data_IF_498767767716
#
_entry.id   IF_498767767716
#
_cell.length_a   1.000
_cell.length_b   1.000
_cell.length_c   1.000
_cell.angle_alpha   90.00
_cell.angle_beta   90.00
_cell.angle_gamma   90.00
#
_symmetry.space_group_name_H-M   'P 1'
#
loop_
_entity.id
_entity.type
_entity.pdbx_description
1 polymer ?
#
# COMPACT_ATOMS: atom_id res chain seq x y z
N UNK A 1 -28.23 -1.09 24.73
CA UNK A 1 -27.83 -1.20 23.23
C UNK A 1 -26.46 -1.45 23.69
N UNK A 2 -25.39 -2.13 23.18
CA UNK A 2 -23.99 -2.39 23.41
C UNK A 2 -23.50 -1.06 22.58
N UNK A 3 -22.41 0.30 23.18
CA UNK A 3 -21.68 0.59 22.23
C UNK A 3 -21.02 0.27 21.99
N UNK A 4 -20.28 1.03 20.78
CA UNK A 4 -19.54 0.44 19.41
C UNK A 4 -17.89 1.35 20.43
N UNK A 5 -16.74 0.47 20.11
CA UNK A 5 -15.51 0.91 20.83
C UNK A 5 -14.72 1.04 19.68
N UNK A 6 -13.90 2.57 19.78
CA UNK A 6 -13.16 3.30 18.77
C UNK A 6 -12.15 3.86 19.47
N UNK A 7 -11.03 3.64 18.91
CA UNK A 7 -9.94 4.30 19.06
C UNK A 7 -9.19 5.10 18.02
N UNK A 8 -8.75 6.00 18.62
CA UNK A 8 -8.15 7.40 17.83
C UNK A 8 -6.48 7.43 18.04
N UNK A 9 -6.21 7.30 17.32
CA UNK A 9 -4.55 6.76 17.14
C UNK A 9 -3.83 8.49 16.59
N UNK A 10 -3.85 9.31 17.43
CA UNK A 10 -3.18 10.85 16.92
C UNK A 10 -2.11 11.69 18.07
N UNK A 11 -2.68 12.62 18.28
CA UNK A 11 -1.99 13.94 18.74
C UNK A 11 -2.49 13.51 20.20
N UNK A 12 -3.72 12.84 20.39
CA UNK A 12 -4.14 12.83 22.32
C UNK A 12 -5.71 13.60 21.74
N UNK A 13 -6.38 13.75 23.13
CA UNK A 13 -8.06 14.36 23.06
C UNK A 13 -8.04 14.92 24.45
N UNK A 14 -8.44 16.66 24.07
CA UNK A 14 -9.08 16.64 25.31
C UNK A 14 -10.57 16.75 25.67
N UNK A 15 -10.48 16.09 26.34
CA UNK A 15 -11.91 15.99 27.30
C UNK A 15 -12.71 17.28 27.74
N UNK A 16 -11.61 18.57 28.40
CA UNK A 16 -12.07 19.74 28.60
C UNK A 16 -13.08 20.29 27.45
N UNK A 17 -12.21 20.41 26.64
CA UNK A 17 -12.15 20.68 24.88
C UNK A 17 -14.13 20.32 24.40
N UNK A 18 -13.92 18.99 24.51
CA UNK A 18 -15.13 18.08 24.03
C UNK A 18 -16.43 18.19 24.96
N UNK A 19 -16.00 19.01 25.90
CA UNK A 19 -17.25 18.86 27.29
C UNK A 19 -17.83 17.53 27.83
N UNK A 20 -16.95 16.58 27.46
CA UNK A 20 -17.68 15.25 28.05
C UNK A 20 -16.39 14.03 28.53
N UNK A 21 -16.17 13.28 29.15
CA UNK A 21 -15.12 12.13 29.65
C UNK A 21 -15.38 11.45 28.23
N UNK A 22 -14.04 10.76 28.12
CA UNK A 22 -13.47 9.61 27.04
C UNK A 22 -13.37 8.58 27.32
N UNK A 23 -13.38 7.56 27.11
CA UNK A 23 -13.84 5.71 27.62
C UNK A 23 -12.35 5.43 28.23
N UNK A 24 -11.12 6.02 27.64
CA UNK A 24 -10.28 6.02 28.17
C UNK A 24 -8.88 7.20 27.29
N UNK A 25 -7.56 7.09 27.56
CA UNK A 25 -6.52 7.66 26.95
C UNK A 25 -5.38 6.94 27.78
N UNK A 26 -4.41 6.92 26.98
CA UNK A 26 -2.97 6.59 26.55
C UNK A 26 -2.45 6.73 25.76
N UNK A 27 -0.62 6.98 26.31
CA UNK A 27 0.18 7.87 25.24
C UNK A 27 0.88 6.41 25.11
N UNK A 28 1.85 6.53 23.82
CA UNK A 28 3.11 5.36 23.93
C UNK A 28 4.46 5.81 24.17
N UNK A 29 5.12 5.65 25.43
CA UNK A 29 5.69 5.48 25.86
C UNK A 29 6.93 5.57 24.91
N UNK A 30 8.93 6.03 25.21
CA UNK A 30 9.84 5.68 24.44
C UNK A 30 9.91 4.36 24.62
N UNK A 31 9.72 3.54 26.04
CA UNK A 31 9.75 1.99 26.05
C UNK A 31 8.81 1.02 24.95
N UNK A 32 7.93 2.30 24.37
CA UNK A 32 6.95 1.19 23.37
C UNK A 32 5.62 0.96 24.48
N UNK A 33 5.57 1.08 25.64
CA UNK A 33 4.36 1.06 26.32
C UNK A 33 3.45 2.15 26.14
N UNK A 34 1.69 1.33 26.47
CA UNK A 34 0.78 2.02 26.36
C UNK A 34 0.70 2.35 27.85
N UNK A 35 0.98 3.90 28.57
CA UNK A 35 1.26 4.12 29.70
C UNK A 35 -0.42 5.10 29.94
N UNK A 36 -0.96 5.54 30.78
CA UNK A 36 -2.10 6.38 31.15
C UNK A 36 -1.59 7.35 30.70
N UNK A 37 -2.17 8.66 29.64
CA UNK A 37 -2.01 10.00 29.25
C UNK A 37 -2.59 10.94 30.85
N UNK A 38 -1.56 11.56 31.27
CA UNK A 38 -1.62 12.22 32.13
C UNK A 38 -1.20 14.14 31.21
N UNK A 39 -0.99 14.27 29.76
CA UNK A 39 -0.80 15.29 29.57
C UNK A 39 -1.46 15.92 29.54
N UNK A 40 -1.64 17.78 29.78
CA UNK A 40 -2.73 18.76 29.67
C UNK A 40 -2.68 19.09 28.19
N UNK A 41 -3.80 18.20 27.66
CA UNK A 41 -4.17 18.92 26.03
C UNK A 41 -4.76 20.20 25.89
N UNK A 42 -4.80 20.82 26.85
CA UNK A 42 -5.67 21.90 26.68
C UNK A 42 -4.80 23.24 26.33
N UNK A 43 -3.23 23.13 26.38
CA UNK A 43 -2.47 23.52 25.62
C UNK A 43 -1.56 23.43 24.51
N UNK A 44 -1.87 22.86 23.51
CA UNK A 44 -1.79 21.65 22.28
C UNK A 44 -1.83 22.84 21.25
N UNK A 45 -0.86 23.22 20.71
CA UNK A 45 -1.19 24.45 19.56
C UNK A 45 -2.55 23.93 18.07
N UNK A 46 -2.08 22.64 18.16
CA UNK A 46 -2.96 21.49 17.35
C UNK A 46 -3.53 20.64 17.69
N UNK A 47 -4.91 21.17 18.02
CA UNK A 47 -5.98 19.91 18.81
C UNK A 47 -6.35 18.99 17.85
N UNK A 48 -5.69 18.09 16.79
CA UNK A 48 -6.24 17.53 15.76
C UNK A 48 -7.03 16.11 16.26
N UNK A 49 -6.55 15.46 17.25
CA UNK A 49 -7.24 14.31 17.82
C UNK A 49 -8.67 14.32 18.53
N UNK A 50 -8.44 15.94 19.86
CA UNK A 50 -9.65 16.29 19.41
C UNK A 50 -10.95 16.35 18.80
N UNK A 51 -10.22 17.24 17.85
CA UNK A 51 -11.54 17.11 16.53
C UNK A 51 -11.72 16.44 15.73
N UNK A 52 -11.20 15.21 15.82
CA UNK A 52 -11.30 13.92 15.34
C UNK A 52 -12.17 13.13 16.02
N UNK A 53 -12.48 13.54 17.64
CA UNK A 53 -13.20 12.72 18.64
C UNK A 53 -14.57 13.82 18.24
N UNK A 54 -14.63 14.62 18.31
CA UNK A 54 -15.92 15.38 18.31
C UNK A 54 -16.86 15.28 16.78
N UNK A 55 -15.63 15.38 16.09
CA UNK A 55 -16.69 14.66 14.46
C UNK A 55 -16.91 13.46 14.57
N UNK A 56 -16.22 12.28 15.43
CA UNK A 56 -16.98 10.93 15.90
C UNK A 56 -18.28 11.15 16.63
N UNK A 57 -18.25 12.17 17.65
CA UNK A 57 -19.15 12.12 18.80
C UNK A 57 -20.51 12.68 18.23
N UNK A 58 -20.01 13.80 17.46
CA UNK A 58 -21.29 14.28 16.21
C UNK A 58 -22.01 13.42 15.36
N UNK A 59 -21.31 12.38 14.73
CA UNK A 59 -22.15 11.66 13.78
C UNK A 59 -22.85 10.11 14.97
N UNK A 60 -22.00 9.68 15.76
CA UNK A 60 -22.29 8.88 16.37
C UNK A 60 -22.13 8.91 18.08
N UNK A 61 -22.74 9.67 18.97
CA UNK A 61 -23.06 10.32 19.98
C UNK A 61 -23.26 8.78 20.79
N UNK A 62 -23.71 7.78 20.75
CA UNK A 62 -23.40 6.52 21.61
C UNK A 62 -22.27 5.58 20.95
N UNK A 63 -21.31 5.92 21.32
CA UNK A 63 -19.45 5.32 21.37
C UNK A 63 -18.87 5.16 22.31
N UNK A 64 -17.77 4.45 22.46
CA UNK A 64 -16.98 4.84 23.48
C UNK A 64 -15.85 5.03 22.74
N UNK A 65 -14.99 6.11 22.96
CA UNK A 65 -14.22 6.67 22.40
C UNK A 65 -12.80 6.51 22.73
N UNK A 66 -11.68 6.15 23.00
CA UNK A 66 -10.79 5.51 23.22
C UNK A 66 -9.37 6.37 22.46
N UNK A 67 -8.36 7.17 23.53
CA UNK A 67 -7.36 8.10 22.85
C UNK A 67 -6.57 7.14 23.12
N UNK A 68 -5.27 7.31 21.94
CA UNK A 68 -4.28 6.86 21.90
C UNK A 68 -2.96 7.81 21.18
N UNK A 69 -1.96 8.37 22.33
CA UNK A 69 -1.16 9.55 21.85
C UNK A 69 0.25 9.06 21.32
N UNK A 70 -0.22 9.01 19.86
CA UNK A 70 1.78 8.90 19.19
C UNK A 70 2.68 9.76 18.57
N UNK A 71 1.88 10.49 18.56
CA UNK A 71 2.23 12.22 17.52
C UNK A 71 2.80 13.14 19.02
N UNK A 72 3.48 14.10 18.31
CA UNK A 72 3.48 14.68 19.31
C UNK A 72 2.88 16.22 18.77
N UNK A 73 3.32 17.26 19.84
CA UNK A 73 2.85 18.72 19.45
C UNK A 73 2.54 19.28 17.55
N UNK A 74 3.62 19.06 17.11
CA UNK A 74 4.05 19.15 15.94
C UNK A 74 2.96 18.22 15.02
N UNK A 75 2.55 16.93 15.42
CA UNK A 75 1.80 15.89 14.47
C UNK A 75 2.75 15.34 13.91
N UNK A 76 4.24 14.88 13.99
CA UNK A 76 5.29 14.16 14.17
C UNK A 76 4.96 12.95 15.13
N UNK A 77 5.16 11.42 14.44
CA UNK A 77 5.76 10.22 15.33
C UNK A 77 6.28 9.14 14.88
N UNK A 78 6.37 8.31 15.54
CA UNK A 78 7.41 7.27 15.06
C UNK A 78 6.79 6.10 14.75
N UNK A 79 7.24 5.16 13.87
CA UNK A 79 5.95 4.27 13.09
C UNK A 79 6.36 2.76 14.32
N UNK A 80 7.55 2.64 14.99
CA UNK A 80 7.72 1.77 15.98
C UNK A 80 6.57 2.08 16.95
N UNK A 81 6.13 2.98 17.47
CA UNK A 81 4.62 3.33 18.11
C UNK A 81 3.71 2.84 18.00
N UNK A 82 3.26 2.49 16.50
CA UNK A 82 2.13 1.79 15.46
C UNK A 82 1.42 1.15 16.27
N UNK A 83 2.65 -0.18 16.49
CA UNK A 83 2.22 -1.22 16.68
C UNK A 83 1.78 -1.50 18.74
N UNK A 84 2.47 -1.28 19.26
CA UNK A 84 1.88 -0.84 20.77
C UNK A 84 0.32 -0.40 21.08
N UNK A 85 0.51 0.50 20.04
CA UNK A 85 -0.84 1.17 20.11
C UNK A 85 -1.93 0.09 19.48
N UNK A 86 -1.76 -0.33 18.48
CA UNK A 86 -2.61 -1.17 17.77
C UNK A 86 -2.84 -2.73 18.60
N UNK A 87 -1.50 -3.00 19.47
CA UNK A 87 -1.96 -4.01 20.56
C UNK A 87 -2.42 -4.09 21.53
N UNK A 88 -2.71 -2.63 22.37
CA UNK A 88 -3.46 -2.20 23.05
C UNK A 88 -4.94 -2.09 23.03
N UNK A 89 -5.22 -1.57 21.34
CA UNK A 89 -6.21 -1.79 21.35
C UNK A 89 -7.16 -3.19 21.16
N UNK A 90 -6.30 -4.67 20.46
CA UNK A 90 -6.64 -5.45 20.89
C UNK A 90 -7.20 -6.13 21.86
N UNK A 91 -6.18 -5.34 23.13
CA UNK A 91 -6.16 -6.07 24.23
C UNK A 91 -7.45 -5.52 25.30
N UNK A 92 -7.83 -4.09 24.29
CA UNK A 92 -8.80 -3.57 25.11
C UNK A 92 -10.50 -4.10 24.56
N UNK A 93 -10.39 -4.91 23.29
CA UNK A 93 -11.46 -5.02 22.53
C UNK A 93 -11.84 -4.03 21.32
N UNK A 94 -10.82 -3.25 21.09
CA UNK A 94 -11.51 -2.19 19.83
C UNK A 94 -10.91 -2.77 18.91
N UNK A 95 -11.95 -2.79 17.55
CA UNK A 95 -11.38 -3.23 16.44
C UNK A 95 -11.37 -2.36 15.60
N UNK A 96 -12.05 -0.90 15.96
CA UNK A 96 -12.75 -0.01 14.94
C UNK A 96 -11.68 1.23 15.38
N UNK A 97 -10.48 1.66 14.34
CA UNK A 97 -9.90 2.53 14.58
C UNK A 97 -9.62 3.59 13.59
N UNK A 98 -9.49 4.52 13.97
CA UNK A 98 -9.32 5.69 12.85
C UNK A 98 -7.68 6.43 13.39
N UNK A 99 -7.43 6.18 12.55
CA UNK A 99 -6.15 7.16 11.76
C UNK A 99 -6.06 7.91 10.91
N UNK A 100 -6.18 8.93 10.93
CA UNK A 100 -6.13 10.37 10.73
C UNK A 100 -4.79 11.05 10.38
N UNK A 101 -3.67 10.15 10.38
CA UNK A 101 -2.55 10.33 10.27
C UNK A 101 -1.74 9.42 8.85
N UNK A 102 -0.67 9.68 8.37
CA UNK A 102 -0.05 9.04 7.79
C UNK A 102 1.76 8.93 7.22
N UNK A 103 1.92 8.62 6.51
CA UNK A 103 3.48 8.81 5.23
C UNK A 103 3.58 8.50 4.27
N UNK A 104 4.12 9.38 3.66
CA UNK A 104 4.08 9.36 1.79
C UNK A 104 5.57 8.93 1.69
N UNK A 105 6.41 8.64 2.70
CA UNK A 105 7.66 8.29 2.58
C UNK A 105 8.15 6.54 2.64
N UNK A 106 9.16 6.39 1.15
CA UNK A 106 8.52 5.06 0.51
C UNK A 106 8.81 4.08 1.41
N UNK A 107 10.18 4.56 2.17
CA UNK A 107 10.72 3.33 2.91
C UNK A 107 9.76 2.66 4.17
N UNK A 108 8.67 3.60 4.22
CA UNK A 108 7.72 3.06 5.58
C UNK A 108 6.59 2.34 4.88
N UNK A 109 6.09 1.81 3.37
CA UNK A 109 5.53 0.86 2.85
C UNK A 109 5.51 -0.35 3.64
N UNK A 110 6.81 -0.99 3.34
CA UNK A 110 6.65 -2.42 3.54
C UNK A 110 6.73 -2.71 5.53
N UNK A 111 7.22 -1.99 6.04
CA UNK A 111 6.76 -1.67 6.81
C UNK A 111 5.73 -1.81 7.85
N UNK A 112 4.87 -0.90 7.94
CA UNK A 112 3.12 -0.24 7.68
C UNK A 112 2.70 -1.46 7.09
N UNK A 113 2.94 -1.67 5.84
CA UNK A 113 1.91 -2.85 5.42
C UNK A 113 1.73 -4.08 6.34
N UNK A 114 3.14 -4.75 6.60
CA UNK A 114 3.39 -5.87 7.40
C UNK A 114 2.58 -6.08 8.79
N UNK A 115 3.07 -4.38 9.34
CA UNK A 115 1.98 -4.22 10.49
C UNK A 115 0.48 -4.51 10.58
N UNK A 116 -0.20 -3.25 9.57
CA UNK A 116 -1.47 -3.41 9.45
C UNK A 116 -1.85 -4.50 9.35
N UNK A 117 -1.55 -5.24 8.15
CA UNK A 117 -1.89 -6.77 7.74
C UNK A 117 -2.18 -7.99 8.61
N UNK A 118 -1.41 -7.96 9.65
CA UNK A 118 -1.12 -8.46 10.93
C UNK A 118 -2.90 -8.34 11.79
N UNK A 119 -3.49 -7.05 12.08
CA UNK A 119 -3.96 -6.64 13.13
C UNK A 119 -5.55 -6.56 12.10
N UNK A 120 -5.71 -6.31 10.53
CA UNK A 120 -6.24 -6.61 9.81
C UNK A 120 -7.13 -7.99 10.00
N UNK A 121 -6.05 -9.09 9.56
CA UNK A 121 -6.02 -10.62 9.56
C UNK A 121 -6.62 -11.06 10.97
N UNK A 122 -6.33 -10.06 11.83
CA UNK A 122 -7.17 -10.46 13.33
C UNK A 122 -8.40 -9.85 13.41
N UNK A 123 -9.14 -9.01 12.38
CA UNK A 123 -10.41 -8.65 12.15
C UNK A 123 -10.51 -7.33 12.71
N UNK A 124 -9.23 -6.43 12.54
CA UNK A 124 -9.80 -4.96 12.68
C UNK A 124 -9.92 -3.93 11.62
N UNK A 125 -10.89 -3.32 11.53
CA UNK A 125 -10.87 -2.45 10.57
C UNK A 125 -10.37 -1.23 10.89
N UNK A 126 -9.65 -0.73 9.89
CA UNK A 126 -8.72 0.58 10.31
C UNK A 126 -9.55 1.39 9.23
N UNK A 127 -9.48 2.56 9.63
CA UNK A 127 -10.20 3.99 8.60
C UNK A 127 -8.80 4.78 8.31
N UNK A 128 -8.25 5.64 7.47
CA UNK A 128 -7.01 6.13 7.40
C UNK A 128 -7.44 7.37 6.48
N UNK A 129 -6.94 8.40 6.91
CA UNK A 129 -6.86 9.29 5.73
C UNK A 129 -5.78 9.50 4.64
N UNK A 130 -5.85 9.62 3.70
CA UNK A 130 -5.19 9.74 2.68
C UNK A 130 -3.99 11.12 2.56
N UNK A 131 -2.80 11.44 2.02
CA UNK A 131 -2.04 12.21 2.59
C UNK A 131 -3.06 13.73 1.54
N UNK A 132 -2.64 14.74 2.42
CA UNK A 132 -3.41 16.18 1.59
C UNK A 132 -2.33 16.90 0.55
N UNK A 133 -1.26 15.95 0.76
CA UNK A 133 -0.31 16.38 -1.02
C UNK A 133 -0.75 16.03 -2.36
N UNK A 134 -1.82 14.58 -2.18
CA UNK A 134 -2.09 14.31 -3.32
C UNK A 134 -1.24 12.90 -3.82
N UNK A 135 -0.16 12.69 -3.05
CA UNK A 135 0.52 11.46 -3.25
C UNK A 135 -0.04 10.25 -2.32
N UNK A 136 0.33 8.81 -2.86
CA UNK A 136 0.27 7.90 -2.15
C UNK A 136 0.73 7.42 -0.70
N UNK A 137 -0.23 7.53 0.38
CA UNK A 137 -0.18 7.43 2.03
C UNK A 137 -0.52 6.16 2.32
N UNK A 138 0.68 5.66 3.78
CA UNK A 138 0.32 4.38 4.02
C UNK A 138 -0.09 4.53 5.55
N UNK A 139 -0.94 4.25 6.11
CA UNK A 139 -1.30 3.10 5.48
C UNK A 139 -2.63 3.22 4.39
N UNK A 140 -3.10 4.58 4.70
CA UNK A 140 -4.91 4.71 3.62
C UNK A 140 -4.66 4.05 2.20
N UNK A 141 -3.37 3.53 1.75
CA UNK A 141 -3.39 3.46 -0.01
C UNK A 141 -3.62 1.48 0.05
N UNK A 142 -3.18 0.77 1.08
CA UNK A 142 -3.69 -0.25 1.32
C UNK A 142 -5.10 -0.85 1.01
N UNK A 143 -5.06 -2.22 0.17
CA UNK A 143 -6.31 -2.82 0.11
C UNK A 143 -7.09 -3.20 1.20
N UNK A 144 -6.61 -3.54 2.40
CA UNK A 144 -7.30 -3.99 3.34
C UNK A 144 -7.65 -3.09 4.54
N UNK A 145 -7.35 -1.41 4.09
CA UNK A 145 -7.55 -0.12 4.89
C UNK A 145 -8.62 0.23 3.77
N UNK A 146 -9.48 0.84 4.91
CA UNK A 146 -10.53 1.94 4.16
C UNK A 146 -9.63 3.59 4.01
N UNK A 147 -9.27 3.80 3.01
CA UNK A 147 -8.60 5.08 2.48
C UNK A 147 -9.86 5.74 1.92
N UNK A 148 -9.37 7.08 2.89
CA UNK A 148 -10.55 8.29 2.89
C UNK A 148 -9.93 9.55 2.18
N UNK A 149 -10.60 10.29 1.47
CA UNK A 149 -10.74 11.33 1.34
C UNK A 149 -11.66 12.72 1.60
N UNK A 150 -10.98 13.71 1.56
CA UNK A 150 -12.44 14.72 1.42
C UNK A 150 -13.14 14.90 -0.25
N UNK A 151 -14.36 15.70 -0.24
CA UNK A 151 -14.81 15.82 -1.69
C UNK A 151 -13.62 16.72 -2.57
N UNK A 152 -13.19 16.42 -3.45
CA UNK A 152 -12.60 17.74 -4.18
C UNK A 152 -12.11 17.11 -4.99
N UNK A 153 -11.83 18.26 -6.49
CA UNK A 153 -11.86 18.49 -7.63
C UNK A 153 -10.91 17.58 -8.19
N UNK A 154 -9.75 17.22 -7.44
CA UNK A 154 -8.59 16.65 -7.31
C UNK A 154 -8.82 14.93 -7.58
N UNK A 155 -9.98 14.52 -6.00
CA UNK A 155 -10.55 13.47 -6.36
C UNK A 155 -11.62 12.98 -6.87
N UNK A 156 -11.95 13.66 -7.53
CA UNK A 156 -13.45 13.75 -8.30
C UNK A 156 -13.72 12.35 -9.52
N UNK A 157 -12.25 12.32 -9.60
CA UNK A 157 -11.31 11.44 -10.33
C UNK A 157 -11.51 9.76 -10.21
N UNK A 158 -12.12 8.87 -10.81
CA UNK A 158 -12.04 7.46 -10.40
C UNK A 158 -10.93 6.85 -10.73
N UNK A 159 -10.42 7.14 -11.72
CA UNK A 159 -8.63 6.53 -11.85
C UNK A 159 -7.93 7.28 -11.01
N UNK A 160 -7.84 8.47 -10.25
CA UNK A 160 -6.61 8.91 -9.72
C UNK A 160 -7.08 8.53 -8.40
N UNK A 161 -8.31 8.16 -7.77
CA UNK A 161 -8.62 7.96 -6.41
C UNK A 161 -8.47 6.14 -6.58
N UNK A 162 -8.09 5.68 -7.93
CA UNK A 162 -7.67 3.89 -7.66
C UNK A 162 -6.37 3.72 -7.77
N UNK A 163 -5.33 4.44 -8.42
CA UNK A 163 -4.16 4.98 -8.10
C UNK A 163 -3.45 4.87 -6.77
N UNK A 164 -4.84 5.67 -6.12
CA UNK A 164 -3.75 6.55 -4.49
C UNK A 164 -4.48 5.40 -3.52
N UNK A 165 -5.60 4.65 -3.88
CA UNK A 165 -6.06 3.62 -3.03
C UNK A 165 -7.34 4.42 -2.00
N UNK A 166 -8.04 4.91 -2.59
CA UNK A 166 -9.04 6.02 -1.95
C UNK A 166 -10.49 4.90 -2.12
N UNK A 167 -10.82 4.34 -1.30
CA UNK A 167 -12.19 3.83 -1.55
C UNK A 167 -13.32 4.64 -1.15
N UNK A 168 -12.89 5.87 0.01
CA UNK A 168 -14.44 6.65 0.59
C UNK A 168 -14.27 7.94 0.29
N UNK A 169 -15.16 8.63 -0.31
CA UNK A 169 -14.79 10.26 -0.06
C UNK A 169 -15.83 10.48 1.38
N UNK A 170 -15.05 11.57 2.00
CA UNK A 170 -16.06 11.62 3.18
C UNK A 170 -15.89 13.71 3.34
N UNK A 171 -17.05 14.06 4.07
CA UNK A 171 -17.81 15.23 4.28
C UNK A 171 -16.26 15.24 5.11
N UNK A 172 -15.35 16.73 5.11
CA UNK A 172 -14.76 17.49 6.13
C UNK A 172 -15.03 18.50 6.69
N UNK A 173 -16.17 18.93 6.32
CA UNK A 173 -16.34 20.55 6.68
C UNK A 173 -17.48 20.20 7.73
N UNK A 174 -17.28 20.45 9.31
CA UNK A 174 -18.40 20.20 10.34
C UNK A 174 -18.58 21.66 11.17
N UNK A 175 -19.36 21.91 11.42
CA UNK A 175 -19.78 22.29 12.54
C UNK A 175 -19.90 21.42 14.30
N UNK A 176 -18.45 21.62 14.71
CA UNK A 176 -18.16 21.28 15.86
C UNK A 176 -18.09 22.80 17.06
N UNK A 177 -18.34 21.86 17.92
CA UNK A 177 -18.63 22.92 19.51
C UNK A 177 -17.37 22.71 20.31
N UNK A 178 -16.14 23.46 20.80
CA UNK A 178 -14.98 22.76 21.36
C UNK A 178 -14.84 23.95 22.15
N UNK A 179 -14.98 23.89 23.78
CA UNK A 179 -14.91 24.61 24.88
C UNK A 179 -15.92 25.72 24.88
N UNK A 180 -17.53 24.84 24.38
CA UNK A 180 -18.27 25.79 24.25
C UNK A 180 -18.47 26.84 22.85
N UNK A 181 -17.20 27.14 21.90
CA UNK A 181 -17.79 27.59 20.96
C UNK A 181 -17.65 26.89 20.02
N UNK A 182 -18.68 27.38 19.22
CA UNK A 182 -18.87 26.92 17.76
C UNK A 182 -18.05 27.26 16.75
N UNK A 183 -17.38 26.01 15.72
CA UNK A 183 -16.46 26.70 14.79
C UNK A 183 -16.75 25.68 13.91
N UNK A 184 -16.58 26.03 12.71
CA UNK A 184 -16.50 25.01 11.27
C UNK A 184 -14.83 24.22 10.93
N UNK A 185 -14.72 23.13 10.98
CA UNK A 185 -13.76 22.30 10.48
C UNK A 185 -13.04 23.21 9.22
N UNK A 186 -12.12 23.08 8.73
CA UNK A 186 -11.12 23.01 7.47
C UNK A 186 -11.56 22.32 6.36
N UNK A 187 -11.42 22.27 5.63
CA UNK A 187 -11.59 21.02 4.61
C UNK A 187 -10.04 19.79 4.42
N UNK A 188 -10.16 19.21 4.77
CA UNK A 188 -8.69 18.38 4.87
C UNK A 188 -9.35 16.71 5.05
N UNK A 189 -8.44 15.81 4.63
CA UNK A 189 -8.75 14.32 4.29
C UNK A 189 -8.59 13.99 6.18
N UNK A 190 -7.83 14.34 6.79
CA UNK A 190 -7.99 13.97 8.41
C UNK A 190 -9.22 14.10 8.67
N UNK A 191 -10.18 14.89 8.61
CA UNK A 191 -11.47 15.09 9.20
C UNK A 191 -12.81 14.68 7.97
N UNK A 192 -12.23 13.87 6.83
CA UNK A 192 -13.05 13.13 6.46
C UNK A 192 -13.02 11.42 7.07
N UNK A 193 -11.52 11.54 7.46
CA UNK A 193 -11.40 9.64 8.21
C UNK A 193 -12.34 9.93 9.21
N UNK A 194 -12.45 10.86 10.42
CA UNK A 194 -13.29 10.27 11.45
C UNK A 194 -14.89 10.98 11.34
N UNK A 195 -15.10 11.42 10.07
CA UNK A 195 -16.58 11.33 9.77
C UNK A 195 -17.00 9.66 9.02
N UNK A 196 -16.38 9.35 8.07
CA UNK A 196 -16.03 7.58 7.56
C UNK A 196 -16.29 6.80 8.87
N UNK A 197 -15.26 6.73 9.57
CA UNK A 197 -15.17 5.85 10.91
C UNK A 197 -16.31 6.22 11.75
N UNK A 198 -17.09 7.14 11.59
CA UNK A 198 -18.36 7.05 12.72
C UNK A 198 -19.80 6.73 11.85
N UNK A 199 -19.69 6.71 10.68
CA UNK A 199 -20.67 6.25 9.45
C UNK A 199 -20.60 4.64 9.80
N UNK A 200 -19.20 3.98 9.88
CA UNK A 200 -19.05 2.34 9.74
C UNK A 200 -19.24 2.23 10.85
N UNK A 201 -19.02 2.91 11.97
CA UNK A 201 -19.50 2.38 13.62
C UNK A 201 -20.94 2.60 13.83
N UNK A 202 -21.65 3.27 13.05
CA UNK A 202 -23.12 2.92 12.93
C UNK A 202 -23.76 1.84 12.25
N UNK A 203 -22.88 1.60 11.19
CA UNK A 203 -23.09 0.41 10.63
C UNK A 203 -23.11 -0.79 11.19
N UNK A 204 -21.81 -0.72 12.01
CA UNK A 204 -21.46 -2.04 13.07
C UNK A 204 -22.58 -2.14 14.26
N UNK A 205 -22.83 -0.79 14.71
CA UNK A 205 -23.73 -1.18 15.58
C UNK A 205 -25.34 -2.36 15.01
N UNK A 206 -25.49 -1.51 13.92
CA UNK A 206 -27.03 -2.00 13.39
C UNK A 206 -27.03 -3.55 12.98
N UNK A 207 -25.77 -3.99 12.32
CA UNK A 207 -25.55 -5.40 11.98
C UNK A 207 -24.32 -6.13 12.19
N UNK A 208 -24.18 -5.79 13.20
CA UNK A 208 -22.86 -6.31 14.14
C UNK A 208 -21.70 -5.92 12.94
N UNK A 209 -20.25 -6.52 13.97
CA UNK A 209 -19.14 -6.16 13.32
C UNK A 209 -18.82 -6.90 12.18
N UNK A 210 -18.61 -6.60 11.21
CA UNK A 210 -18.27 -7.03 9.86
C UNK A 210 -16.98 -6.87 8.97
N UNK A 211 -16.84 -7.92 8.07
CA UNK A 211 -14.92 -8.08 7.70
C UNK A 211 -14.89 -6.85 6.26
N UNK A 212 -13.88 -6.40 5.90
CA UNK A 212 -13.52 -5.37 5.12
C UNK A 212 -14.60 -5.34 3.93
N UNK A 213 -14.30 -6.81 3.15
CA UNK A 213 -14.74 -7.03 1.84
C UNK A 213 -16.27 -7.04 1.86
N UNK A 214 -17.33 -7.14 3.19
CA UNK A 214 -18.23 -6.79 3.18
C UNK A 214 -18.87 -5.61 3.22
N UNK A 215 -17.98 -4.78 4.03
CA UNK A 215 -18.31 -3.12 3.75
C UNK A 215 -18.29 -2.41 2.74
N UNK A 216 -17.12 -2.80 2.09
CA UNK A 216 -16.97 -2.25 0.78
C UNK A 216 -17.93 -2.80 -0.75
N UNK A 217 -18.70 -4.40 -0.64
CA UNK A 217 -19.54 -4.76 -1.49
C UNK A 217 -20.97 -3.69 -0.83
N UNK A 218 -20.56 -3.55 0.37
CA UNK A 218 -22.23 -2.50 0.50
C UNK A 218 -22.45 -1.19 0.41
N UNK A 219 -20.89 -0.52 0.45
CA UNK A 219 -21.00 0.86 -0.04
C UNK A 219 -20.82 0.99 -1.45
N UNK A 220 -20.11 0.35 -2.30
CA UNK A 220 -20.33 0.02 -3.76
C UNK A 220 -21.65 0.48 -4.50
N UNK A 221 -22.70 0.43 -3.59
CA UNK A 221 -24.09 0.00 -4.16
C UNK A 221 -24.93 1.34 -3.68
N UNK A 222 -24.09 2.37 -2.97
CA UNK A 222 -24.54 4.07 -2.36
C UNK A 222 -23.12 4.77 -3.63
N UNK A 223 -23.78 5.44 -4.65
CA UNK A 223 -23.05 6.10 -6.05
C UNK A 223 -22.13 6.93 -5.59
N UNK A 224 -21.92 7.23 -4.29
CA UNK A 224 -20.17 7.78 -3.94
C UNK A 224 -18.92 7.69 -3.48
N UNK A 225 -19.11 5.84 -3.52
CA UNK A 225 -17.85 5.02 -3.30
C UNK A 225 -17.63 4.43 -4.51
N UNK A 226 -15.54 3.86 -4.42
CA UNK A 226 -15.16 3.41 -5.29
C UNK A 226 -15.16 2.07 -4.81
N UNK A 227 -16.06 1.24 -5.17
CA UNK A 227 -15.53 -0.21 -4.84
C UNK A 227 -14.55 -1.03 -4.64
N UNK A 228 -14.05 -1.90 -4.03
CA UNK A 228 -13.12 -2.82 -3.96
C UNK A 228 -12.60 -3.21 -4.65
N UNK A 229 -13.05 -3.81 -6.12
CA UNK A 229 -12.84 -4.34 -6.88
C UNK A 229 -12.10 -3.98 -8.31
N UNK A 230 -11.90 -2.82 -7.87
CA UNK A 230 -10.52 -2.41 -9.06
C UNK A 230 -9.12 -1.96 -8.60
N UNK A 231 -9.19 -1.43 -7.45
CA UNK A 231 -7.54 -1.89 -6.97
C UNK A 231 -7.58 -3.09 -6.26
N UNK A 232 -6.31 -3.79 -6.55
CA UNK A 232 -6.44 -4.70 -5.33
C UNK A 232 -4.69 -5.02 -5.78
N UNK A 233 -3.84 -4.33 -5.63
CA UNK A 233 -2.60 -5.11 -5.41
C UNK A 233 -2.68 -6.30 -3.97
N UNK A 234 -2.41 -7.15 -4.42
CA UNK A 234 -1.79 -8.59 -3.33
C UNK A 234 -1.66 -8.11 -2.00
N UNK A 235 -1.79 -6.58 -2.04
CA UNK A 235 -1.12 -6.27 -0.42
C UNK A 235 -1.14 -6.31 0.79
N UNK A 236 -3.00 -6.96 1.25
CA UNK A 236 -2.98 -7.58 2.28
C UNK A 236 -2.96 -8.96 2.92
N UNK A 237 -2.22 -9.52 2.29
CA UNK A 237 -1.77 -10.85 2.49
C UNK A 237 -0.63 -10.44 4.03
N UNK A 238 -1.19 -11.45 4.73
CA UNK A 238 -0.29 -11.36 6.36
C UNK A 238 0.37 -12.70 6.36
N UNK A 239 -0.53 -14.03 5.85
CA UNK A 239 0.34 -15.31 5.98
C UNK A 239 -0.41 -15.96 5.08
N UNK A 240 0.32 -16.89 4.52
CA UNK A 240 -0.40 -17.44 3.19
C UNK A 240 0.13 -18.95 3.49
N UNK A 241 -0.48 -19.66 2.36
CA UNK A 241 -0.23 -21.09 1.73
C UNK A 241 -0.15 -20.64 0.68
N UNK A 242 0.89 -21.33 0.01
CA UNK A 242 1.22 -21.60 -1.70
C UNK A 242 1.17 -22.90 -2.14
N UNK A 243 0.09 -22.82 -3.53
CA UNK A 243 -0.24 -23.96 -3.67
C UNK A 243 0.16 -23.95 -5.40
N UNK A 244 0.10 -22.65 -5.38
CA UNK A 244 0.70 -22.25 -6.98
C UNK A 244 2.05 -23.09 -7.52
N UNK A 245 2.62 -23.25 -8.66
CA UNK A 245 3.70 -23.60 -9.18
C UNK A 245 4.16 -22.54 -9.80
N UNK A 246 4.95 -21.66 -8.93
CA UNK A 246 5.66 -21.02 -8.91
C UNK A 246 7.09 -21.36 -9.18
N UNK A 247 7.70 -20.09 -10.47
CA UNK A 247 9.83 -20.48 -10.27
C UNK A 247 10.14 -19.90 -8.68
N UNK A 248 10.81 -21.15 -8.33
CA UNK A 248 11.45 -21.14 -6.92
C UNK A 248 12.75 -19.94 -7.34
N UNK A 249 12.45 -19.01 -5.79
CA UNK A 249 13.18 -17.48 -6.08
C UNK A 249 13.97 -18.35 -4.39
N UNK A 250 15.07 -17.11 -4.29
CA UNK A 250 16.12 -17.08 -3.21
C UNK A 250 14.87 -15.10 -2.31
N UNK A 251 14.55 -14.79 -3.28
CA UNK A 251 13.73 -13.60 -2.34
C UNK A 251 12.43 -14.23 -1.60
N UNK A 252 13.03 -12.99 -0.61
CA UNK A 252 11.48 -13.49 1.14
C UNK A 252 10.54 -13.03 -0.19
N UNK A 253 9.14 -13.50 0.15
CA UNK A 253 7.83 -12.94 0.24
C UNK A 253 7.84 -11.81 1.54
N UNK A 254 6.76 -10.63 0.71
CA UNK A 254 6.37 -10.07 1.62
C UNK A 254 5.87 -10.49 3.13
N UNK A 255 5.24 -11.68 3.34
CA UNK A 255 4.66 -12.07 4.21
C UNK A 255 5.03 -13.19 4.44
N UNK A 256 4.21 -14.06 5.53
CA UNK A 256 4.70 -15.17 6.48
C UNK A 256 4.06 -16.29 5.04
N UNK A 257 4.72 -17.47 4.82
CA UNK A 257 4.57 -18.89 4.61
C UNK A 257 4.38 -19.73 5.65
N UNK A 258 2.98 -20.69 5.44
CA UNK A 258 2.68 -21.67 5.99
C UNK A 258 2.45 -23.11 5.27
N UNK A 259 2.78 -24.14 5.79
CA UNK A 259 2.05 -25.06 4.92
C UNK A 259 0.80 -25.25 5.12
N UNK A 260 0.04 -26.35 4.05
CA UNK A 260 -0.99 -26.30 3.81
C UNK A 260 -1.73 -26.94 4.92
N UNK A 261 -1.33 -28.14 5.71
CA UNK A 261 -2.02 -28.82 7.05
C UNK A 261 -1.96 -27.37 8.12
N UNK A 262 -1.47 -26.00 7.78
CA UNK A 262 -1.90 -25.30 8.97
C UNK A 262 -2.77 -23.93 7.68
N UNK A 263 -3.51 -24.58 7.13
CA UNK A 263 -4.56 -23.54 5.68
C UNK A 263 -5.28 -22.70 7.07
N UNK A 264 -5.30 -23.06 8.31
CA UNK A 264 -6.51 -22.34 9.40
C UNK A 264 -5.25 -21.03 9.54
N UNK A 265 -4.28 -21.00 9.63
CA UNK A 265 -3.73 -19.58 9.98
C UNK A 265 -2.87 -18.75 9.14
N UNK A 266 -3.38 -19.41 7.59
CA UNK A 266 -2.74 -18.04 6.55
C UNK A 266 -4.56 -17.57 6.82
N UNK A 267 -4.27 -16.25 5.78
CA UNK A 267 -5.45 -15.72 5.34
C UNK A 267 -5.83 -15.95 3.76
N UNK A 268 -4.24 -16.08 2.78
CA UNK A 268 -4.80 -16.08 2.01
C UNK A 268 -4.22 -17.52 1.23
N UNK A 269 -4.67 -18.09 0.30
CA UNK A 269 -4.43 -19.01 -0.65
C UNK A 269 -3.74 -18.46 -1.79
N UNK A 270 -2.74 -19.08 -2.18
CA UNK A 270 -1.88 -18.62 -3.49
C UNK A 270 -1.64 -19.83 -4.34
N UNK A 271 -2.69 -19.86 -5.59
CA UNK A 271 -2.97 -20.95 -6.56
C UNK A 271 -2.48 -20.46 -8.24
N UNK A 272 -2.22 -21.27 -9.08
CA UNK A 272 -1.80 -21.44 -10.58
C UNK A 272 -3.65 -22.25 -11.08
N UNK A 273 -4.11 -23.19 -10.35
CA UNK A 273 -5.46 -23.94 -10.73
C UNK A 273 -6.71 -23.60 -10.66
N UNK A 274 -7.56 -23.31 -11.18
CA UNK A 274 -8.75 -23.15 -10.42
C UNK A 274 -9.27 -23.66 -9.58
N UNK A 275 -9.11 -25.11 -9.75
CA UNK A 275 -9.63 -25.74 -9.32
C UNK A 275 -9.44 -26.19 -7.24
N UNK A 276 -8.23 -25.33 -7.52
CA UNK A 276 -8.24 -24.88 -5.72
C UNK A 276 -8.95 -23.67 -5.26
N UNK A 277 -9.63 -23.45 -5.70
CA UNK A 277 -10.83 -22.22 -5.12
C UNK A 277 -11.70 -22.90 -4.66
N UNK A 278 -12.39 -23.96 -4.66
CA UNK A 278 -13.20 -24.95 -4.07
C UNK A 278 -12.54 -24.93 -2.26
N UNK A 279 -11.09 -25.17 -2.41
CA UNK A 279 -10.50 -25.06 -1.20
C UNK A 279 -10.47 -23.62 -0.37
N UNK A 280 -10.09 -22.75 -1.13
CA UNK A 280 -10.19 -21.46 -0.78
C UNK A 280 -11.64 -21.16 -0.22
N UNK A 281 -12.49 -21.50 -1.00
CA UNK A 281 -13.76 -21.28 -0.24
C UNK A 281 -14.20 -21.98 0.77
N UNK A 282 -13.55 -23.35 1.37
CA UNK A 282 -14.19 -24.25 1.99
C UNK A 282 -13.68 -23.37 3.23
N UNK A 283 -12.33 -23.05 3.17
CA UNK A 283 -11.54 -22.33 4.49
C UNK A 283 -12.10 -21.07 4.29
N UNK A 284 -12.77 -20.16 3.80
CA UNK A 284 -12.95 -18.90 4.00
C UNK A 284 -11.37 -17.90 3.78
N UNK A 285 -10.87 -18.18 3.17
CA UNK A 285 -9.45 -17.73 2.02
C UNK A 285 -9.74 -16.28 1.10
N UNK A 286 -8.69 -15.55 1.75
CA UNK A 286 -8.42 -14.46 0.49
C UNK A 286 -7.46 -15.18 -0.62
N UNK A 287 -7.23 -15.18 -1.76
CA UNK A 287 -7.42 -15.70 -3.11
C UNK A 287 -6.35 -14.72 -3.86
N UNK A 288 -4.89 -15.44 -4.15
CA UNK A 288 -3.96 -15.03 -5.05
C UNK A 288 -3.90 -15.70 -6.33
N UNK A 289 -4.44 -15.37 -7.70
CA UNK A 289 -4.37 -16.31 -8.38
C UNK A 289 -3.30 -15.81 -9.69
N UNK A 290 -2.29 -16.28 -10.14
CA UNK A 290 -1.08 -16.14 -10.67
C UNK A 290 -1.33 -17.31 -12.12
N UNK A 291 -2.23 -17.98 -12.29
CA UNK A 291 -2.34 -18.49 -13.58
C UNK A 291 -2.87 -17.92 -14.59
N UNK A 292 -3.21 -18.44 -15.73
CA UNK A 292 -3.43 -18.02 -16.83
C UNK A 292 -4.99 -18.14 -17.96
N UNK A 293 -5.18 -18.67 -17.02
CA UNK A 293 -7.13 -18.92 -17.22
C UNK A 293 -7.59 -18.01 -16.75
N UNK A 294 -9.03 -17.82 -17.16
CA UNK A 294 -9.96 -16.37 -16.86
C UNK A 294 -10.70 -17.31 -16.08
N UNK A 295 -10.81 -16.83 -14.89
CA UNK A 295 -11.78 -17.11 -13.81
C UNK A 295 -13.12 -16.78 -14.17
N UNK A 296 -13.83 -16.98 -14.27
CA UNK A 296 -15.31 -17.16 -14.28
C UNK A 296 -15.96 -16.67 -13.10
N UNK A 297 -16.10 -16.98 -11.90
CA UNK A 297 -16.43 -17.23 -10.89
C UNK A 297 -16.27 -16.10 -9.78
N UNK A 298 -16.99 -15.68 -9.63
CA UNK A 298 -17.47 -14.23 -8.57
C UNK A 298 -17.09 -14.76 -7.14
N UNK A 299 -15.36 -14.51 -6.45
CA UNK A 299 -15.40 -14.99 -5.05
C UNK A 299 -15.84 -13.81 -3.89
N UNK A 300 -17.30 -14.18 -3.40
CA UNK A 300 -18.08 -13.38 -3.12
C UNK A 300 -16.95 -13.51 -1.48
N UNK A 301 -17.42 -12.73 -0.74
CA UNK A 301 -16.23 -11.67 0.74
C UNK A 301 -15.13 -12.38 1.27
N UNK A 302 -14.03 -12.46 0.14
CA UNK A 302 -12.70 -12.27 0.36
C UNK A 302 -12.45 -11.66 -0.72
N UNK A 303 -10.68 -11.11 -0.45
CA UNK A 303 -10.35 -10.17 -1.39
C UNK A 303 -9.11 -11.01 -2.69
N UNK A 304 -9.07 -11.04 -3.48
CA UNK A 304 -9.00 -11.70 -4.80
C UNK A 304 -8.14 -10.60 -5.62
N UNK A 305 -7.28 -11.79 -5.97
CA UNK A 305 -6.07 -10.69 -7.16
C UNK A 305 -5.98 -12.24 -8.44
N UNK A 306 -5.82 -11.88 -9.78
CA UNK A 306 -5.19 -12.54 -11.01
C UNK A 306 -4.79 -11.57 -11.62
N UNK A 307 -4.06 -11.73 -12.81
CA UNK A 307 -3.58 -10.83 -13.66
C UNK A 307 -4.49 -10.09 -14.65
N UNK A 308 -5.46 -10.72 -14.89
CA UNK A 308 -6.47 -9.88 -15.34
C UNK A 308 -7.12 -8.28 -14.50
N UNK A 309 -7.02 -8.40 -13.58
CA UNK A 309 -7.53 -7.42 -12.77
C UNK A 309 -6.12 -6.48 -13.03
N UNK A 310 -5.19 -6.63 -13.07
CA UNK A 310 -3.84 -5.58 -13.39
C UNK A 310 -3.84 -5.11 -14.93
N UNK A 311 -4.30 -5.80 -16.11
CA UNK A 311 -4.85 -5.88 -16.97
C UNK A 311 -6.04 -4.69 -17.51
N UNK A 312 -6.90 -4.84 -16.58
CA UNK A 312 -8.31 -3.91 -16.51
C UNK A 312 -7.97 -2.92 -15.84
N UNK A 313 -7.14 -2.74 -15.21
CA UNK A 313 -6.26 -1.30 -14.14
C UNK A 313 -5.76 -1.01 -15.76
N UNK A 314 -5.02 -1.34 -16.07
CA UNK A 314 -4.03 -0.29 -17.30
C UNK A 314 -4.82 -0.25 -18.56
N UNK A 315 -6.20 -0.82 -19.15
CA UNK A 315 -6.85 -0.63 -19.99
C UNK A 315 -7.92 0.77 -19.47
N UNK A 316 -8.39 1.29 -18.24
CA UNK A 316 -8.67 2.36 -18.17
C UNK A 316 -8.10 3.44 -17.86
N UNK A 317 -6.43 3.36 -18.21
CA UNK A 317 -5.53 4.69 -18.53
C UNK A 317 -5.70 4.87 -19.93
N UNK A 318 -6.79 5.82 -20.54
CA UNK A 318 -6.47 6.02 -21.73
C UNK A 318 -6.85 7.72 -21.78
N UNK A 319 -6.01 8.23 -21.08
CA UNK A 319 -5.80 9.49 -20.90
C UNK A 319 -4.60 10.25 -21.97
N UNK A 320 -4.26 11.46 -21.43
CA UNK A 320 -2.82 11.71 -22.72
C UNK A 320 -1.86 11.23 -22.66
N UNK A 321 -0.95 10.75 -23.41
CA UNK A 321 0.57 10.82 -22.59
C UNK A 321 0.77 11.72 -22.40
N UNK A 322 1.53 11.41 -21.24
CA UNK A 322 2.82 11.77 -20.50
C UNK A 322 4.10 11.34 -20.47
N UNK A 323 5.02 12.24 -20.12
CA UNK A 323 6.21 12.11 -20.91
C UNK A 323 6.79 11.43 -19.16
N UNK A 324 7.90 10.46 -18.88
CA UNK A 324 8.00 9.98 -17.46
C UNK A 324 10.00 10.85 -17.82
N UNK A 325 9.52 12.03 -16.51
CA UNK A 325 10.65 12.73 -16.23
C UNK A 325 11.41 11.85 -15.36
N UNK A 326 11.68 10.94 -15.64
CA UNK A 326 12.85 10.10 -14.33
C UNK A 326 13.47 8.74 -15.42
N UNK A 327 15.11 8.49 -14.89
CA UNK A 327 15.48 7.54 -15.44
C UNK A 327 14.88 5.98 -15.82
N UNK A 328 15.28 5.75 -16.78
CA UNK A 328 14.33 4.43 -17.32
C UNK A 328 15.71 3.39 -17.49
N UNK A 329 15.76 2.41 -16.25
CA UNK A 329 16.83 1.34 -16.79
C UNK A 329 16.17 0.09 -16.63
N UNK A 330 16.67 -0.65 -18.33
CA UNK A 330 15.77 -1.76 -18.43
C UNK A 330 17.29 -3.10 -18.42
N UNK A 331 16.58 -3.68 -17.58
CA UNK A 331 17.28 -5.20 -17.53
C UNK A 331 16.72 -6.21 -18.61
N UNK A 332 17.88 -6.51 -19.03
CA UNK A 332 17.76 -7.81 -19.82
C UNK A 332 18.41 -9.20 -19.50
N UNK A 333 17.32 -10.03 -18.94
CA UNK A 333 18.17 -10.94 -17.92
C UNK A 333 18.02 -12.75 -19.05
N UNK A 334 18.58 -13.19 -19.08
CA UNK A 334 18.82 -14.51 -18.99
C UNK A 334 18.26 -15.93 -18.08
N UNK A 335 17.24 -16.87 -19.24
CA UNK A 335 16.55 -17.79 -18.22
C UNK A 335 16.83 -18.14 -17.13
N UNK A 336 18.34 -18.62 -17.19
CA UNK A 336 18.77 -19.31 -15.73
C UNK A 336 18.65 -18.60 -14.31
N UNK A 337 18.63 -17.18 -14.53
CA UNK A 337 18.79 -16.09 -13.67
C UNK A 337 17.71 -16.25 -12.76
N UNK A 338 17.37 -16.22 -11.41
CA UNK A 338 16.41 -16.02 -10.37
C UNK A 338 16.24 -14.42 -10.43
N UNK A 339 15.15 -14.22 -11.68
CA UNK A 339 15.23 -12.89 -11.73
C UNK A 339 14.27 -12.34 -10.70
N UNK A 340 13.45 -12.63 -9.51
CA UNK A 340 12.61 -12.16 -8.71
C UNK A 340 13.70 -11.82 -7.62
N UNK A 341 14.40 -12.42 -6.83
CA UNK A 341 16.02 -12.34 -6.11
C UNK A 341 16.73 -11.56 -6.81
N UNK A 342 16.59 -11.03 -7.87
CA UNK A 342 17.75 -10.14 -8.80
C UNK A 342 16.71 -8.71 -8.43
N UNK A 343 15.53 -8.55 -8.38
CA UNK A 343 15.16 -7.45 -8.62
C UNK A 343 14.90 -7.00 -7.40
N UNK A 344 14.43 -8.08 -6.70
CA UNK A 344 14.23 -7.32 -4.91
C UNK A 344 15.55 -7.23 -4.67
N UNK A 345 16.83 -7.43 -4.83
CA UNK A 345 18.01 -7.12 -4.21
C UNK A 345 18.51 -6.00 -4.91
N UNK A 346 18.34 -5.42 -6.35
CA UNK A 346 18.15 -4.19 -6.48
C UNK A 346 17.23 -3.14 -6.35
N UNK A 347 15.68 -3.18 -5.97
CA UNK A 347 15.08 -2.52 -5.34
C UNK A 347 15.23 -2.09 -3.68
N UNK A 348 15.84 -2.88 -3.36
CA UNK A 348 16.40 -3.36 -1.77
C UNK A 348 18.13 -2.02 -1.39
N UNK A 349 18.79 -2.36 -2.64
CA UNK A 349 19.86 -1.80 -2.56
C UNK A 349 19.94 0.00 -2.96
N UNK A 350 19.28 0.41 -4.19
CA UNK A 350 18.35 1.41 -4.69
C UNK A 350 17.81 2.28 -3.48
N UNK A 351 16.86 1.37 -2.46
CA UNK A 351 16.00 1.46 -1.08
C UNK A 351 17.52 2.60 -0.08
N UNK A 352 17.91 1.96 0.20
CA UNK A 352 19.30 1.54 1.29
C UNK A 352 20.02 2.71 0.66
N UNK A 353 20.10 3.48 -0.31
CA UNK A 353 20.83 5.01 -1.05
C UNK A 353 19.58 5.62 -1.09
N UNK A 354 18.90 5.85 -0.54
CA UNK A 354 17.33 6.73 -0.77
C UNK A 354 17.10 6.74 -1.81
N UNK A 355 17.15 6.14 -3.29
CA UNK A 355 16.44 5.99 -4.54
C UNK A 355 15.23 5.31 -3.98
N UNK A 356 13.80 5.70 -4.62
CA UNK A 356 12.48 5.13 -4.69
C UNK A 356 12.60 4.54 -6.33
N UNK A 357 12.89 3.31 -6.26
CA UNK A 357 12.73 2.83 -7.70
C UNK A 357 11.80 2.14 -7.65
N UNK A 358 10.93 2.21 -8.70
CA UNK A 358 9.51 1.79 -9.48
C UNK A 358 10.00 -0.05 -10.40
N UNK A 359 10.29 -0.92 -9.63
CA UNK A 359 10.99 -2.28 -10.33
C UNK A 359 9.94 -2.90 -10.91
N UNK A 360 9.86 -2.98 -12.21
CA UNK A 360 8.56 -3.76 -12.92
C UNK A 360 9.30 -5.03 -13.26
N UNK A 361 8.47 -6.04 -13.64
CA UNK A 361 8.41 -6.94 -15.02
C UNK A 361 7.37 -7.75 -15.26
N UNK A 362 7.18 -8.79 -16.42
CA UNK A 362 6.23 -9.31 -16.66
C UNK A 362 5.52 -10.54 -16.43
N UNK A 363 6.22 -11.38 -15.42
CA UNK A 363 5.90 -12.64 -14.49
C UNK A 363 4.84 -11.77 -13.23
N UNK A 364 3.86 -12.49 -13.34
CA UNK A 364 2.49 -12.22 -12.13
C UNK A 364 3.11 -12.56 -11.14
N UNK A 365 3.48 -13.34 -11.04
CA UNK A 365 4.10 -14.25 -9.29
C UNK A 365 5.44 -12.89 -8.63
N UNK A 366 5.54 -11.63 -9.89
CA UNK A 366 6.45 -11.20 -9.02
C UNK A 366 5.98 -9.92 -7.91
N UNK A 367 4.54 -9.90 -7.94
CA UNK A 367 3.73 -9.06 -6.95
C UNK A 367 3.85 -9.71 -5.63
N UNK A 368 4.72 -10.77 -5.44
CA UNK A 368 4.57 -11.58 -4.51
C UNK A 368 5.35 -11.73 -3.62
N UNK A 369 6.50 -11.19 -4.38
CA UNK A 369 8.09 -10.07 -3.70
C UNK A 369 7.99 -9.10 -3.37
N UNK A 370 6.81 -8.07 -3.64
CA UNK A 370 7.02 -6.39 -3.44
C UNK A 370 7.03 -6.33 -5.08
N UNK A 371 7.47 -6.88 -5.59
CA UNK A 371 7.90 -6.39 -7.05
C UNK A 371 6.34 -6.06 -8.07
N UNK A 372 6.77 -5.06 -8.88
CA UNK A 372 5.73 -4.18 -9.63
C UNK A 372 5.51 -5.39 -10.81
N UNK A 373 4.03 -5.65 -11.88
CA UNK A 373 3.54 -6.73 -12.36
C UNK A 373 3.26 -6.01 -13.75
N UNK A 374 3.48 -5.88 -14.67
CA UNK A 374 3.13 -5.39 -16.10
C UNK A 374 3.01 -6.74 -16.95
N UNK A 375 1.83 -6.55 -17.69
CA UNK A 375 1.23 -7.85 -18.31
C UNK A 375 1.94 -7.77 -19.69
N UNK A 376 2.58 -8.68 -19.89
CA UNK A 376 3.14 -8.44 -21.27
C UNK A 376 2.00 -8.50 -22.44
N UNK A 377 0.84 -8.18 -22.75
CA UNK A 377 -0.40 -8.49 -23.42
C UNK A 377 -0.64 -7.56 -23.22
N UNK A 378 -0.14 -6.48 -22.68
CA UNK A 378 -0.37 -4.67 -23.02
C UNK A 378 0.93 -4.13 -23.38
N UNK A 379 2.12 -4.64 -23.34
CA UNK A 379 2.80 -3.71 -23.99
C UNK A 379 2.26 -3.25 -25.36
N UNK A 380 1.73 -3.96 -26.24
CA UNK A 380 0.98 -3.40 -27.68
C UNK A 380 0.10 -2.42 -27.06
N UNK A 381 -0.18 -2.33 -25.96
CA UNK A 381 -1.16 -0.35 -25.64
C UNK A 381 -0.33 0.25 -25.03
N UNK A 382 1.24 0.41 -26.08
CA UNK A 382 1.96 1.82 -25.43
C UNK A 382 1.38 2.85 -24.79
N UNK A 383 0.58 3.71 -25.01
CA UNK A 383 0.04 4.75 -24.71
C UNK A 383 -0.69 4.50 -23.49
N UNK A 384 -1.40 3.44 -23.21
CA UNK A 384 -2.18 3.15 -21.68
C UNK A 384 -1.37 2.45 -20.86
N UNK A 385 0.03 2.05 -21.43
CA UNK A 385 0.92 1.40 -20.91
C UNK A 385 1.95 2.83 -19.82
N UNK A 386 2.37 3.23 -21.23
CA UNK A 386 2.82 4.37 -20.67
C UNK A 386 2.27 5.50 -19.65
N UNK A 387 0.81 5.68 -19.67
CA UNK A 387 0.54 6.32 -18.53
C UNK A 387 0.47 5.86 -17.34
N UNK A 388 -0.15 4.42 -17.25
CA UNK A 388 0.00 3.92 -16.04
C UNK A 388 1.41 3.97 -15.54
N UNK A 389 2.17 3.46 -16.52
CA UNK A 389 3.37 3.93 -15.55
C UNK A 389 3.51 4.86 -14.92
N UNK A 390 3.33 5.92 -15.61
CA UNK A 390 3.33 7.32 -14.87
C UNK A 390 2.79 7.47 -13.95
N UNK A 391 1.65 7.45 -13.85
CA UNK A 391 0.89 7.67 -12.80
C UNK A 391 1.43 6.95 -11.40
N UNK A 392 2.11 5.66 -12.02
CA UNK A 392 2.28 4.83 -10.54
C UNK A 392 3.16 5.60 -9.89
N UNK A 393 4.41 5.88 -11.18
CA UNK A 393 5.60 6.62 -10.83
C UNK A 393 5.39 7.94 -10.22
N UNK A 394 4.69 8.64 -10.50
CA UNK A 394 4.32 10.25 -10.12
C UNK A 394 3.72 9.58 -8.22
N UNK A 395 2.36 9.13 -8.20
CA UNK A 395 1.81 9.02 -6.96
C UNK A 395 2.95 8.47 -5.78
N UNK A 396 3.36 7.69 -6.42
CA UNK A 396 4.64 6.81 -5.31
C UNK A 396 6.03 7.70 -5.23
N UNK A 397 6.13 8.46 -5.61
CA UNK A 397 7.31 9.26 -6.19
C UNK A 397 8.42 8.91 -6.34
N UNK A 398 8.35 8.21 -7.12
CA UNK A 398 9.73 7.41 -7.69
C UNK A 398 10.60 8.00 -8.37
N UNK A 399 11.71 7.60 -8.16
CA UNK A 399 13.12 8.17 -8.84
C UNK A 399 14.02 7.75 -9.78
N UNK A 400 13.14 6.84 -10.37
CA UNK A 400 13.33 5.67 -11.93
C UNK A 400 12.34 4.30 -11.83
N UNK A 401 12.61 4.10 -13.06
CA UNK A 401 11.99 2.99 -13.53
C UNK A 401 12.77 1.99 -13.95
N UNK A 402 12.80 0.58 -12.97
CA UNK A 402 13.35 -0.71 -13.49
C UNK A 402 13.00 -1.79 -14.27
N UNK A 403 12.78 -1.46 -15.43
CA UNK A 403 12.10 -2.68 -16.24
C UNK A 403 12.85 -4.29 -16.39
N UNK A 404 12.08 -4.99 -16.03
CA UNK A 404 13.22 -6.29 -16.48
C UNK A 404 12.31 -7.17 -17.62
N UNK A 405 13.12 -7.46 -18.59
CA UNK A 405 12.38 -8.35 -19.45
C UNK A 405 13.39 -9.50 -19.79
N UNK A 406 13.31 -10.71 -20.25
CA UNK A 406 13.91 -11.94 -20.59
C UNK A 406 13.84 -11.70 -21.96
N UNK A 407 15.02 -12.32 -21.83
CA UNK A 407 16.64 -12.14 -23.09
C UNK A 407 15.10 -12.44 -24.47
N UNK A 408 15.46 -11.70 -25.49
CA UNK A 408 15.28 -11.66 -27.06
C UNK A 408 14.06 -10.85 -26.66
N UNK A 409 13.04 -10.26 -25.90
CA UNK A 409 12.17 -9.51 -25.73
C UNK A 409 12.38 -7.95 -26.01
N UNK A 410 13.47 -7.53 -26.39
CA UNK A 410 13.64 -6.52 -26.90
C UNK A 410 12.99 -5.59 -27.09
N UNK A 411 12.28 -6.13 -28.29
CA UNK A 411 11.33 -5.32 -29.36
C UNK A 411 10.03 -5.18 -28.77
N UNK A 412 9.54 -5.55 -27.54
CA UNK A 412 8.39 -5.23 -27.29
C UNK A 412 8.15 -4.06 -26.03
N UNK A 413 9.51 -3.27 -25.94
CA UNK A 413 9.35 -2.52 -24.73
C UNK A 413 10.18 -1.68 -25.39
N UNK A 414 11.08 -1.65 -26.65
CA UNK A 414 11.58 -0.46 -27.83
C UNK A 414 10.12 0.53 -27.86
N UNK A 415 9.27 0.40 -27.87
CA UNK A 415 7.49 1.32 -28.18
C UNK A 415 7.22 1.93 -27.27
N UNK A 416 7.64 0.86 -25.75
CA UNK A 416 7.47 2.22 -24.69
C UNK A 416 8.36 2.82 -24.01
N UNK A 417 9.50 2.91 -24.15
CA UNK A 417 10.48 3.64 -23.53
C UNK A 417 11.50 4.04 -25.04
N UNK A 418 11.00 5.49 -25.63
CA UNK A 418 11.71 5.72 -26.56
C UNK A 418 13.25 6.18 -26.42
N UNK A 419 12.97 6.28 -25.03
CA UNK A 419 15.25 7.16 -24.48
C UNK A 419 15.13 6.34 -23.55
N UNK A 420 15.63 5.03 -23.11
CA UNK A 420 16.32 4.02 -22.33
C UNK A 420 17.84 4.60 -22.16
N UNK A 421 17.90 5.71 -20.87
CA UNK A 421 18.87 5.83 -20.17
C UNK A 421 20.12 4.83 -19.90
N UNK A 422 19.61 3.64 -19.77
CA UNK A 422 20.59 2.43 -19.24
C UNK A 422 19.73 1.50 -19.45
N UNK A 423 20.76 0.74 -20.44
CA UNK A 423 20.64 -1.24 -20.56
C UNK A 423 21.40 -2.07 -19.99
N UNK A 424 20.83 -2.89 -19.42
CA UNK A 424 21.38 -3.58 -18.61
C UNK A 424 21.13 -5.53 -18.63
N UNK A 425 22.62 -5.93 -19.66
CA UNK A 425 22.64 -7.51 -19.80
C UNK A 425 22.81 -7.99 -18.96
N UNK A 426 22.19 -9.21 -18.31
CA UNK A 426 22.72 -10.00 -17.21
C UNK A 426 22.60 -11.31 -17.63
N UNK A 427 23.75 -12.42 -18.27
CA UNK A 427 23.90 -13.43 -18.68
C UNK A 427 24.39 -14.22 -17.36
N UNK A 428 24.60 -15.76 -17.14
CA UNK A 428 25.21 -16.21 -17.03
C UNK A 428 26.28 -17.55 -17.76
N UNK A 429 27.38 -17.06 -18.39
CA UNK A 429 28.06 -17.85 -19.00
C UNK A 429 28.81 -18.44 -18.19
N UNK A 430 29.25 -19.91 -18.44
CA UNK A 430 29.82 -20.98 -17.70
C UNK A 430 29.93 -20.90 -16.41
N UNK A 431 28.99 -20.68 -15.47
CA UNK A 431 28.87 -20.26 -14.20
C UNK A 431 29.65 -18.54 -13.75
N UNK A 432 29.66 -18.20 -14.63
CA UNK A 432 29.83 -16.91 -14.53
C UNK A 432 28.81 -15.66 -15.08
N UNK A 433 28.18 -15.13 -13.85
CA UNK A 433 27.56 -14.17 -14.35
C UNK A 433 28.18 -12.66 -14.68
N UNK A 434 27.78 -12.30 -15.47
CA UNK A 434 28.03 -10.67 -16.55
C UNK A 434 27.12 -10.15 -16.86
N UNK A 435 27.35 -8.76 -16.00
CA UNK A 435 26.14 -8.01 -16.39
C UNK A 435 27.13 -6.47 -17.39
N UNK A 436 26.44 -6.85 -18.80
CA UNK A 436 27.03 -5.43 -19.33
C UNK A 436 25.84 -4.33 -19.60
N UNK A 437 26.50 -3.39 -19.19
CA UNK A 437 25.82 -2.00 -18.94
C UNK A 437 25.95 -0.98 -19.68
N UNK A 438 24.79 -0.59 -20.65
CA UNK A 438 25.05 0.15 -21.40
C UNK A 438 24.39 1.40 -21.38
N UNK A 439 24.91 2.81 -21.99
CA UNK A 439 24.08 3.85 -21.97
C UNK A 439 24.02 4.58 -23.21
N UNK A 440 23.11 5.30 -23.71
CA UNK A 440 23.07 6.25 -24.65
C UNK A 440 24.70 6.19 -25.69
N UNK A 441 25.17 6.74 -24.90
CA UNK A 441 26.43 7.38 -25.52
C UNK A 441 27.83 5.80 -25.75
N UNK A 442 27.18 4.68 -25.86
CA UNK A 442 27.98 3.62 -26.21
C UNK A 442 28.92 2.98 -24.57
N UNK A 443 29.04 3.25 -23.95
CA UNK A 443 30.10 3.20 -22.70
C UNK A 443 29.89 1.84 -22.65
N UNK A 444 30.34 0.62 -22.77
CA UNK A 444 30.15 -0.34 -22.03
C UNK A 444 30.78 -0.88 -20.91
N UNK A 445 30.09 -0.76 -19.97
CA UNK A 445 30.74 -1.55 -18.51
C UNK A 445 30.60 -2.79 -18.74
N UNK A 446 31.63 -3.88 -18.09
CA UNK A 446 31.78 -5.35 -17.49
C UNK A 446 31.77 -5.58 -16.69
N UNK A 447 30.96 -5.60 -15.79
CA UNK A 447 31.17 -6.83 -14.35
C UNK A 447 30.74 -8.24 -14.08
N UNK A 448 31.65 -8.70 -13.94
CA UNK A 448 31.73 -10.38 -13.90
C UNK A 448 31.32 -10.48 -12.34
N UNK A 449 31.11 -11.76 -11.84
CA UNK A 449 31.14 -12.22 -10.40
C UNK A 449 30.74 -14.19 -10.76
N UNK A 450 31.17 -14.74 -9.60
CA UNK A 450 31.05 -16.15 -9.33
C UNK A 450 29.18 -16.80 -9.38
N UNK A 451 28.81 -15.22 -8.51
CA UNK A 451 27.44 -15.24 -7.65
C UNK A 451 26.45 -14.47 -8.35
N UNK A 452 25.29 -13.91 -8.38
CA UNK A 452 24.34 -12.76 -7.59
C UNK A 452 24.48 -12.87 -6.69
N UNK A 453 24.97 -12.27 -5.71
CA UNK A 453 25.19 -12.20 -4.39
C UNK A 453 24.85 -10.49 -4.27
N UNK A 454 25.08 -9.61 -2.95
CA UNK A 454 25.03 -8.42 -2.59
C UNK A 454 25.96 -7.79 -3.08
N UNK A 455 27.12 -8.37 -3.35
CA UNK A 455 28.36 -7.59 -3.81
C UNK A 455 28.13 -7.65 -4.95
N UNK A 456 27.51 -8.64 -6.13
CA UNK A 456 27.40 -8.43 -7.35
C UNK A 456 26.17 -7.04 -7.43
N UNK A 457 25.44 -7.16 -7.08
CA UNK A 457 24.33 -5.74 -6.60
C UNK A 457 25.01 -4.86 -6.79
N UNK A 458 25.69 -4.44 -5.57
CA UNK A 458 26.51 -3.06 -5.33
C UNK A 458 26.54 -2.62 -6.47
N UNK A 459 27.66 -3.78 -6.62
CA UNK A 459 28.99 -3.37 -8.02
C UNK A 459 28.13 -2.17 -9.10
N UNK A 460 26.99 -3.44 -9.56
CA UNK A 460 26.07 -3.05 -10.73
C UNK A 460 25.27 -1.53 -10.24
N UNK A 461 24.74 -1.25 -9.11
CA UNK A 461 23.97 -0.35 -8.79
C UNK A 461 24.67 1.05 -8.52
N UNK A 462 26.23 0.70 -7.96
CA UNK A 462 27.31 1.70 -7.87
C UNK A 462 27.52 2.22 -9.18
N UNK A 463 27.62 1.90 -10.05
CA UNK A 463 27.83 2.14 -11.84
C UNK A 463 26.66 2.98 -12.43
N UNK A 464 25.23 1.85 -11.77
CA UNK A 464 24.08 2.67 -12.76
C UNK A 464 23.79 4.08 -11.66
N UNK A 465 24.07 4.20 -10.33
CA UNK A 465 24.10 5.59 -9.53
C UNK A 465 25.12 6.59 -10.64
N UNK A 466 26.45 6.27 -10.81
CA UNK A 466 27.17 6.76 -11.23
C UNK A 466 26.76 7.44 -12.72
N UNK A 467 26.47 6.68 -13.66
CA UNK A 467 25.92 6.80 -15.22
C UNK A 467 24.93 8.08 -14.79
N UNK A 468 23.87 7.50 -14.41
CA UNK A 468 22.20 8.32 -13.74
C UNK A 468 22.63 9.48 -13.40
N UNK A 469 23.99 9.89 -12.20
CA UNK A 469 24.12 11.21 -11.70
C UNK A 469 25.39 12.23 -12.20
N UNK A 470 26.18 11.48 -13.14
CA UNK A 470 27.34 11.84 -14.14
C UNK A 470 26.93 13.29 -15.44
N UNK A 471 26.13 13.85 -15.38
CA UNK A 471 25.92 14.65 -16.27
C UNK A 471 25.21 16.60 -15.56
N UNK A 472 26.34 17.10 -15.02
CA UNK A 472 26.36 18.53 -14.47
C UNK A 472 27.76 19.23 -14.73
N UNK A 473 28.76 18.18 -14.89
CA UNK A 473 29.72 18.94 -14.62
C UNK A 473 30.71 19.16 -15.63
N UNK A 474 30.32 19.11 -16.94
CA UNK A 474 29.71 19.87 -17.88
C UNK A 474 30.69 21.51 -18.29
#
# INVERSE_FOLDING_TARGET
MQKIKIAIIDNGVDEAALGNEISGKVYVNEKKECVYDEADMSRVRFAHGTICAAIIQKYLANSEIYSIRLLNEDGSGLIEHLKPALDWCIEKGIYLVNLSLGTTHFRDKSLIRTLVNHYVSKGMCIVAATSNSGYESYPASFSNIIGVATHSSFFSDSLKRLFLGINILGESEHTLRLYGVASVTQKCNSYAAPFVTAYIGMFFMEQGFQNITKLYKRFSKKETMITISEKVEPDWICCAVIKANIKKSKADYYFDVVGIEEINRADTLIIDNLSDLELATQYRKNVVYVGSEKIKETLDDCFYWCPNKRVQFIDRCTGNEQELDIPIIVFEVSEKIDVAFLLAEFKKDFADREYNIYTAGLEPEYVLYGLEYVPEQCLSKVKTVKEFIYWQTFYMQSDGVLFCISEGKHSLIEPLFSDIDVMVRIENINNIYLAEIQNEDIVVLKISDCEIDKDFVEKVTNCLVRILTEEEDG
#
